data_IF_215513870042
#
_entry.id   IF_215513870042
#
_cell.length_a   1.000
_cell.length_b   1.000
_cell.length_c   1.000
_cell.angle_alpha   90.00
_cell.angle_beta   90.00
_cell.angle_gamma   90.00
#
_symmetry.space_group_name_H-M   'P 1'
#
loop_
_entity.id
_entity.type
_entity.pdbx_description
1 polymer ?
#
# COMPACT_ATOMS: atom_id res chain seq x y z
N UNK A 1 -34.24 -10.05 13.63
CA UNK A 1 -33.10 -9.44 14.56
C UNK A 1 -31.47 -10.07 14.06
N UNK A 2 -31.03 -9.94 12.87
CA UNK A 2 -29.74 -10.14 12.49
C UNK A 2 -28.78 -8.96 11.80
N UNK A 3 -28.43 -8.42 12.43
CA UNK A 3 -27.47 -6.92 12.54
C UNK A 3 -26.04 -7.53 12.14
N UNK A 4 -26.11 -8.71 11.22
CA UNK A 4 -24.58 -9.01 11.03
C UNK A 4 -24.00 -8.51 9.76
N UNK A 5 -24.95 -7.58 8.72
CA UNK A 5 -25.01 -7.20 7.87
C UNK A 5 -23.88 -5.73 7.41
N UNK A 6 -23.46 -5.35 8.81
CA UNK A 6 -22.68 -4.15 9.04
C UNK A 6 -21.42 -4.47 8.55
N UNK A 7 -20.95 -5.66 8.78
CA UNK A 7 -19.13 -5.79 8.93
C UNK A 7 -18.93 -6.27 7.50
N UNK A 8 -19.56 -5.44 6.19
CA UNK A 8 -19.40 -5.25 5.31
C UNK A 8 -18.01 -4.13 5.57
N UNK A 9 -17.18 -5.06 5.33
CA UNK A 9 -15.63 -4.40 4.75
C UNK A 9 -16.84 -2.89 3.39
N UNK A 10 -15.76 -2.06 3.52
CA UNK A 10 -16.30 -0.89 2.46
C UNK A 10 -16.03 -1.38 1.46
N UNK A 11 -16.78 -1.59 0.53
CA UNK A 11 -16.57 -2.34 -1.09
C UNK A 11 -15.12 -1.24 -1.46
N UNK A 12 -15.48 0.06 -1.26
CA UNK A 12 -14.30 1.21 -1.39
C UNK A 12 -12.96 0.64 -1.42
N UNK A 13 -13.09 0.25 -0.01
CA UNK A 13 -11.42 -0.07 0.84
C UNK A 13 -11.15 -1.41 -0.08
N UNK A 14 -12.08 -2.14 -0.29
CA UNK A 14 -11.74 -4.01 -0.69
C UNK A 14 -11.46 -3.49 -2.05
N UNK A 15 -11.74 -2.53 -2.84
CA UNK A 15 -11.85 -2.57 -4.49
C UNK A 15 -10.50 -1.65 -4.54
N UNK A 16 -10.21 -0.82 -3.62
CA UNK A 16 -8.55 -0.21 -2.99
C UNK A 16 -7.52 -1.13 -3.16
N UNK A 17 -8.07 -2.20 -2.43
CA UNK A 17 -7.13 -3.02 -1.52
C UNK A 17 -6.50 -3.64 -2.90
N UNK A 18 -7.42 -4.89 -3.55
CA UNK A 18 -7.19 -5.49 -4.66
C UNK A 18 -6.88 -4.37 -6.02
N UNK A 19 -6.43 -2.98 -5.99
CA UNK A 19 -5.52 -2.16 -6.99
C UNK A 19 -4.68 -2.36 -6.72
N UNK A 20 -4.10 -2.28 -5.51
CA UNK A 20 -2.98 -1.84 -4.97
C UNK A 20 -2.27 -3.06 -4.94
N UNK A 21 -3.00 -4.16 -4.66
CA UNK A 21 -2.10 -5.84 -4.61
C UNK A 21 -2.26 -5.86 -6.13
N UNK A 22 -2.79 -5.76 -6.87
CA UNK A 22 -2.60 -6.03 -8.52
C UNK A 22 -1.63 -5.30 -9.21
N UNK A 23 -1.62 -3.48 -8.84
CA UNK A 23 -0.06 -2.74 -8.98
C UNK A 23 1.16 -3.64 -8.44
N UNK A 24 1.11 -3.81 -7.54
CA UNK A 24 2.23 -4.01 -6.87
C UNK A 24 2.60 -5.39 -7.60
N UNK A 25 1.52 -6.43 -7.57
CA UNK A 25 2.17 -7.42 -8.25
C UNK A 25 2.60 -7.23 -9.80
N UNK A 26 2.29 -6.01 -10.43
CA UNK A 26 3.03 -6.13 -11.86
C UNK A 26 4.46 -6.03 -12.13
N UNK A 27 4.82 -6.39 -12.81
CA UNK A 27 6.29 -6.44 -13.71
C UNK A 27 7.28 -4.90 -13.26
N UNK A 28 5.99 -3.65 -13.77
CA UNK A 28 6.42 -2.62 -13.97
C UNK A 28 5.64 -1.68 -12.40
N UNK A 29 6.42 -1.31 -11.63
CA UNK A 29 5.78 -0.61 -10.65
C UNK A 29 5.49 0.96 -11.62
N UNK A 30 3.99 1.66 -11.52
CA UNK A 30 3.73 2.52 -11.31
C UNK A 30 3.90 3.55 -10.14
N UNK A 31 4.25 4.04 -9.69
CA UNK A 31 5.28 4.34 -8.12
C UNK A 31 3.73 5.71 -8.30
N UNK A 32 3.64 6.32 -9.69
CA UNK A 32 2.49 8.02 -9.07
C UNK A 32 1.05 6.91 -8.86
N UNK A 33 0.53 6.20 -9.56
CA UNK A 33 -0.63 5.42 -9.19
C UNK A 33 -0.50 4.43 -7.85
N UNK A 34 0.64 4.06 -7.47
CA UNK A 34 0.49 3.59 -5.93
C UNK A 34 0.05 4.12 -5.06
N UNK A 35 0.92 5.57 -5.11
CA UNK A 35 0.76 6.89 -4.36
C UNK A 35 -0.65 7.61 -4.16
N UNK A 36 -0.78 7.70 -5.14
CA UNK A 36 -2.67 7.89 -5.27
C UNK A 36 -3.07 6.83 -4.71
N UNK A 37 -3.21 5.83 -5.02
CA UNK A 37 -4.36 4.60 -4.41
C UNK A 37 -4.07 4.17 -2.61
N UNK A 38 -3.03 4.59 -2.17
CA UNK A 38 -2.44 4.40 -0.94
C UNK A 38 -3.14 6.03 -0.41
N UNK A 39 -2.86 6.90 -0.89
CA UNK A 39 -3.40 8.35 -0.65
C UNK A 39 -4.92 8.16 -0.24
N UNK A 40 -5.81 7.55 -1.47
CA UNK A 40 -7.32 7.17 -1.35
C UNK A 40 -7.64 6.00 -0.24
N UNK A 41 -7.00 5.65 -0.04
CA UNK A 41 -7.32 4.19 1.29
C UNK A 41 -6.75 5.11 2.30
N UNK A 42 -5.87 6.18 2.55
CA UNK A 42 -6.23 6.74 4.24
C UNK A 42 -7.16 7.23 4.15
N UNK A 43 -7.65 8.11 3.05
CA UNK A 43 -8.80 8.91 3.10
C UNK A 43 -10.28 8.41 3.40
N UNK A 44 -10.11 6.89 2.61
CA UNK A 44 -11.41 6.29 3.28
C UNK A 44 -11.74 5.66 4.52
N UNK A 45 -10.36 5.26 4.42
CA UNK A 45 -9.79 4.91 6.97
C UNK A 45 -10.33 6.07 7.34
N UNK A 46 -9.98 7.28 7.23
CA UNK A 46 -10.21 8.55 8.29
C UNK A 46 -11.78 8.77 7.82
N UNK A 47 -12.29 8.54 7.26
CA UNK A 47 -13.89 8.08 6.87
C UNK A 47 -14.61 7.33 7.53
N UNK A 48 -14.42 6.02 7.37
CA UNK A 48 -14.66 4.80 8.22
C UNK A 48 -14.39 5.02 10.27
N UNK A 49 -13.32 5.69 10.78
CA UNK A 49 -12.97 5.53 11.64
C UNK A 49 -13.65 6.78 12.57
N UNK A 50 -13.86 7.65 11.69
CA UNK A 50 -15.23 8.97 12.01
C UNK A 50 -16.76 8.40 12.10
N UNK A 51 -17.22 7.07 11.75
CA UNK A 51 -18.74 6.58 11.45
C UNK A 51 -18.76 5.55 12.66
N UNK A 52 -17.86 4.57 12.73
CA UNK A 52 -17.46 3.61 13.74
C UNK A 52 -17.39 3.51 15.02
N UNK A 53 -17.95 2.96 16.25
CA UNK A 53 -17.83 2.96 17.56
C UNK A 53 -17.64 1.17 17.98
N UNK A 54 -17.05 1.33 19.60
CA UNK A 54 -16.96 0.33 19.76
C UNK A 54 -16.82 -0.85 19.23
N UNK A 55 -17.18 -2.16 19.68
CA UNK A 55 -16.92 -3.19 18.76
C UNK A 55 -16.37 -3.25 17.08
N UNK A 56 -17.45 -2.89 16.53
CA UNK A 56 -17.24 -2.64 15.01
C UNK A 56 -16.11 -2.06 14.83
N UNK A 57 -15.56 -0.75 15.09
CA UNK A 57 -14.58 -0.03 14.97
C UNK A 57 -13.03 -0.98 15.38
N UNK A 58 -13.03 -1.28 16.29
CA UNK A 58 -12.29 -2.55 16.56
C UNK A 58 -11.80 -3.86 15.63
N UNK A 59 -13.23 -4.44 15.19
CA UNK A 59 -12.85 -4.79 14.37
C UNK A 59 -12.39 -4.96 12.91
N UNK A 60 -12.62 -3.40 12.30
CA UNK A 60 -12.44 -2.73 11.53
C UNK A 60 -10.66 -2.16 11.52
N UNK A 61 -10.38 -1.46 12.89
CA UNK A 61 -9.03 -1.64 12.57
C UNK A 61 -8.43 -2.75 12.25
N UNK A 62 -8.76 -3.54 13.16
CA UNK A 62 -7.55 -5.07 13.29
C UNK A 62 -7.43 -5.79 11.61
N UNK A 63 -8.77 -5.33 11.09
CA UNK A 63 -8.47 -5.58 9.69
C UNK A 63 -7.55 -4.83 8.74
N UNK A 64 -7.51 -3.63 9.05
CA UNK A 64 -7.23 -2.42 8.21
C UNK A 64 -5.46 -2.63 8.46
N UNK A 65 -5.34 -3.23 9.79
CA UNK A 65 -3.58 -3.09 10.37
C UNK A 65 -3.07 -4.76 9.29
N UNK A 66 -3.98 -5.27 9.48
CA UNK A 66 -3.56 -6.74 8.67
C UNK A 66 -3.24 -6.30 7.39
N UNK A 67 -4.30 -5.53 6.59
CA UNK A 67 -4.03 -5.40 4.97
C UNK A 67 -2.70 -4.52 5.53
N UNK A 68 -2.77 -3.66 5.76
CA UNK A 68 -1.83 -2.22 5.86
C UNK A 68 -0.20 -3.25 6.12
N UNK A 69 0.03 -4.14 6.56
CA UNK A 69 0.89 -4.99 6.88
C UNK A 69 1.57 -5.76 5.83
N UNK A 70 0.27 -6.30 4.94
CA UNK A 70 0.87 -6.82 3.80
C UNK A 70 1.20 -5.70 2.62
N UNK A 71 1.04 -4.20 2.91
CA UNK A 71 1.09 -3.21 1.84
C UNK A 71 2.77 -2.94 2.21
N UNK A 72 2.87 -2.58 3.33
CA UNK A 72 4.54 -2.67 3.65
C UNK A 72 5.15 -3.44 3.42
N UNK A 73 4.61 -5.07 3.50
CA UNK A 73 5.53 -6.21 3.41
C UNK A 73 6.02 -6.70 1.69
N UNK A 74 4.60 -6.20 1.16
CA UNK A 74 5.36 -5.89 -0.47
C UNK A 74 6.10 -4.86 -1.40
N UNK A 75 5.96 -3.80 -0.69
CA UNK A 75 6.31 -2.55 -1.16
C UNK A 75 7.81 -1.99 -0.82
N UNK A 76 8.11 -2.17 0.40
CA UNK A 76 9.59 -2.19 0.99
C UNK A 76 10.71 -2.76 0.05
N UNK A 77 10.54 -4.23 -0.42
CA UNK A 77 11.35 -4.94 -1.00
C UNK A 77 11.64 -3.95 -2.47
N UNK A 78 10.34 -3.29 -3.09
CA UNK A 78 10.90 -2.77 -4.21
C UNK A 78 11.82 -1.71 -4.11
N UNK A 79 10.53 -0.86 -2.89
CA UNK A 79 11.98 0.35 -2.57
C UNK A 79 13.91 0.24 -2.51
N UNK A 80 13.63 -0.84 -1.91
CA UNK A 80 15.27 -1.66 -1.83
C UNK A 80 16.34 -1.92 -2.81
N UNK A 81 15.10 -2.99 -3.82
CA UNK A 81 15.44 -2.88 -4.98
C UNK A 81 15.81 -1.96 -6.13
N UNK A 82 15.09 -0.87 -5.92
CA UNK A 82 15.68 0.66 -7.34
C UNK A 82 16.49 1.14 -6.01
N UNK A 83 16.64 1.53 -4.99
CA UNK A 83 17.87 2.22 -4.08
C UNK A 83 18.71 1.27 -4.63
N UNK A 84 19.13 -0.05 -4.39
CA UNK A 84 20.56 -1.34 -4.82
C UNK A 84 21.05 -0.75 -6.41
N UNK A 85 19.60 -0.74 -7.28
CA UNK A 85 20.05 -0.63 -8.98
C UNK A 85 20.63 0.89 -9.12
N UNK A 86 19.78 1.93 -8.37
CA UNK A 86 20.33 3.54 -8.44
C UNK A 86 21.80 3.73 -8.41
N UNK A 87 22.05 2.75 -6.30
CA UNK A 87 23.65 2.97 -6.14
C UNK A 87 24.97 2.80 -7.19
N UNK A 88 24.11 1.39 -7.75
CA UNK A 88 25.20 0.43 -8.72
C UNK A 88 25.35 1.23 -9.94
N UNK A 89 23.88 2.08 -10.69
CA UNK A 89 24.50 2.91 -11.61
C UNK A 89 25.51 4.27 -11.58
N UNK A 90 25.20 4.79 -10.38
CA UNK A 90 25.59 5.75 -9.52
C UNK A 90 27.27 5.35 -9.84
N UNK A 91 28.09 4.10 -9.30
CA UNK A 91 29.13 3.86 -8.98
C UNK A 91 30.00 3.56 -10.67
N UNK A 92 28.69 2.66 -11.25
CA UNK A 92 29.70 2.95 -12.45
C UNK A 92 29.61 3.80 -13.15
N UNK A 93 29.01 4.93 -12.75
CA UNK A 93 28.81 5.82 -13.79
C UNK A 93 30.88 7.11 -12.83
N UNK A 94 30.87 6.63 -11.77
CA UNK A 94 31.43 7.13 -11.35
C UNK A 94 32.81 6.21 -11.85
N UNK A 95 32.95 4.73 -11.99
CA UNK A 95 34.29 4.39 -12.13
C UNK A 95 34.50 4.52 -13.93
N UNK A 96 33.31 5.05 -14.46
CA UNK A 96 33.97 5.33 -16.15
C UNK A 96 34.50 6.92 -16.03
N UNK A 97 33.87 7.81 -15.14
CA UNK A 97 34.57 8.81 -15.02
C UNK A 97 36.24 8.96 -14.52
N UNK A 98 36.24 8.02 -14.07
CA UNK A 98 37.84 7.78 -13.47
C UNK A 98 38.87 7.23 -14.23
N UNK A 99 38.30 6.16 -15.74
CA UNK A 99 39.00 5.82 -16.82
C UNK A 99 39.41 6.72 -17.57
N UNK A 100 38.65 8.11 -17.57
CA UNK A 100 38.88 9.32 -18.73
C UNK A 100 40.17 9.87 -18.00
#
# INVERSE_FOLDING_TARGET
MSDTDSIKTHPELAQNFEKIQTLVAAEELDHETLLKLVTERDQLIQQQLGLLSGQSLQLFCQSELDRHHYIQTEVAPLFEQTSKQLAKLMHSRKAIKSYK
#
